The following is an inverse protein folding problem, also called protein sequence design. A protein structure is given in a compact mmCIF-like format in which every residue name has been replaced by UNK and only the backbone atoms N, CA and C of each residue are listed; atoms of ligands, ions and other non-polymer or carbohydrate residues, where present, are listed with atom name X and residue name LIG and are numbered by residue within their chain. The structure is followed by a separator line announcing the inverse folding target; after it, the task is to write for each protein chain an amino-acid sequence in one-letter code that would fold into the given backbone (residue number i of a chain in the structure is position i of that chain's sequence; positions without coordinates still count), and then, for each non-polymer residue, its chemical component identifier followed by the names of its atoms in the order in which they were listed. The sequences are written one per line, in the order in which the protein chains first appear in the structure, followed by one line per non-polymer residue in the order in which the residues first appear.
data_IF_653088270191
#
_entry.id   IF_653088270191
#
_cell.length_a   1.000
_cell.length_b   1.000
_cell.length_c   1.000
_cell.angle_alpha   90.00
_cell.angle_beta   90.00
_cell.angle_gamma   90.00
#
_symmetry.space_group_name_H-M   'P 1'
#
loop_
_entity.id
_entity.type
_entity.pdbx_description
1 polymer ?
#
# COMPACT_ATOMS: atom_id res chain seq x y z
N UNK A 1 -5.77 11.61 24.94
CA UNK A 1 -4.80 12.59 25.47
C UNK A 1 -3.47 11.77 25.33
N UNK A 2 -2.34 12.85 24.07
CA UNK A 2 -1.24 11.52 24.56
C UNK A 2 -0.79 11.02 25.49
N UNK A 3 -0.34 10.58 25.56
CA UNK A 3 -0.12 9.55 26.59
C UNK A 3 2.11 10.08 26.52
N UNK A 4 2.26 10.52 27.55
CA UNK A 4 3.88 11.40 27.91
C UNK A 4 4.70 10.12 27.42
N UNK A 5 5.49 10.37 27.12
CA UNK A 5 7.45 9.33 26.85
C UNK A 5 7.13 8.16 28.25
N UNK A 6 7.25 9.41 29.37
CA UNK A 6 7.70 8.30 30.71
C UNK A 6 6.32 7.62 31.01
N UNK A 7 5.00 7.37 30.56
CA UNK A 7 3.83 6.59 30.88
C UNK A 7 4.11 5.51 29.63
N UNK A 8 4.55 5.72 28.28
CA UNK A 8 4.65 4.78 27.81
C UNK A 8 5.83 3.73 27.53
N UNK A 9 6.79 4.20 28.43
CA UNK A 9 8.09 3.75 29.05
C UNK A 9 7.59 2.73 29.99
N UNK A 10 6.74 3.52 30.96
CA UNK A 10 6.19 2.44 32.02
C UNK A 10 5.29 1.33 31.28
N UNK A 11 4.71 1.63 30.63
CA UNK A 11 3.97 0.77 29.92
C UNK A 11 4.37 -0.88 29.33
N UNK A 12 5.50 -0.35 28.61
CA UNK A 12 6.33 -1.29 28.05
C UNK A 12 7.22 -1.92 28.83
N UNK A 13 8.09 -1.48 30.27
CA UNK A 13 8.26 -2.00 31.23
C UNK A 13 6.94 -3.21 31.97
N UNK A 14 6.01 -3.05 31.89
CA UNK A 14 4.77 -3.64 32.27
C UNK A 14 4.76 -4.89 31.55
N UNK A 15 4.35 -4.69 30.18
CA UNK A 15 4.46 -5.24 29.64
C UNK A 15 5.70 -6.85 29.17
N UNK A 16 6.74 -5.93 29.45
CA UNK A 16 8.47 -6.81 29.61
C UNK A 16 8.20 -8.17 30.60
N UNK A 17 7.44 -7.25 32.24
CA UNK A 17 7.63 -8.18 32.84
C UNK A 17 6.21 -9.30 32.65
N UNK A 18 5.01 -8.64 32.14
CA UNK A 18 3.97 -9.84 32.10
C UNK A 18 4.99 -10.75 30.76
N UNK A 19 5.50 -10.30 29.96
CA UNK A 19 6.28 -11.84 29.20
C UNK A 19 7.51 -12.55 30.08
N UNK A 20 8.24 -11.82 30.95
CA UNK A 20 8.86 -12.60 31.74
C UNK A 20 8.08 -13.87 32.46
N UNK A 21 7.18 -13.51 33.46
CA UNK A 21 5.80 -14.02 33.98
C UNK A 21 5.74 -15.78 33.10
N UNK A 22 4.59 -14.99 31.74
CA UNK A 22 4.43 -16.00 30.75
C UNK A 22 5.86 -16.84 30.02
N UNK A 23 6.85 -16.70 30.51
CA UNK A 23 7.82 -17.47 29.94
C UNK A 23 7.97 -18.20 30.75
N UNK A 24 8.02 -18.04 31.91
CA UNK A 24 8.49 -18.42 33.38
C UNK A 24 7.42 -19.68 33.65
N UNK A 25 5.97 -19.66 33.44
CA UNK A 25 4.82 -20.05 33.05
C UNK A 25 4.65 -21.44 31.80
N UNK A 26 6.18 -21.29 30.88
CA UNK A 26 6.27 -22.09 29.92
C UNK A 26 5.58 -21.42 28.59
N UNK A 27 5.47 -20.57 28.25
CA UNK A 27 5.13 -19.94 27.18
C UNK A 27 6.39 -19.73 26.44
N UNK A 28 6.02 -20.12 25.24
CA UNK A 28 6.78 -20.67 24.08
C UNK A 28 6.11 -19.74 22.73
N UNK A 29 6.54 -18.96 21.94
CA UNK A 29 5.87 -18.49 20.69
C UNK A 29 5.41 -19.84 19.54
N UNK A 30 4.07 -19.93 19.70
CA UNK A 30 3.29 -20.96 19.76
C UNK A 30 3.65 -21.94 17.92
N UNK A 31 3.60 -22.79 18.11
CA UNK A 31 3.71 -23.58 16.21
C UNK A 31 2.48 -22.99 15.82
N UNK A 32 2.33 -23.40 14.61
CA UNK A 32 1.45 -23.19 13.34
C UNK A 32 -0.31 -23.55 14.02
N UNK A 33 -1.10 -22.82 14.75
CA UNK A 33 -2.31 -23.33 14.45
C UNK A 33 -3.45 -23.18 13.50
N UNK A 34 -4.07 -23.73 13.14
CA UNK A 34 -4.80 -23.73 11.82
C UNK A 34 -6.10 -22.88 12.22
N UNK A 35 -6.00 -21.64 11.02
CA UNK A 35 -7.35 -21.13 11.08
C UNK A 35 -7.87 -20.92 9.61
N UNK A 36 -9.39 -21.15 9.61
CA UNK A 36 -10.39 -21.62 8.88
C UNK A 36 -10.79 -20.73 8.40
N UNK A 37 -10.99 -19.31 9.12
CA UNK A 37 -12.22 -18.35 8.99
C UNK A 37 -11.49 -16.67 8.96
N UNK A 38 -11.88 -15.86 8.52
CA UNK A 38 -11.39 -14.60 8.16
C UNK A 38 -12.46 -13.44 8.66
N UNK A 39 -12.19 -12.02 9.24
CA UNK A 39 -13.22 -11.67 9.61
C UNK A 39 -14.31 -11.10 8.98
N UNK A 40 -14.11 -10.73 7.61
CA UNK A 40 -14.80 -10.22 6.82
C UNK A 40 -15.50 -11.09 5.94
N UNK A 41 -15.20 -12.00 5.54
CA UNK A 41 -15.67 -13.44 5.27
C UNK A 41 -16.85 -13.71 6.36
N UNK A 42 -16.68 -14.10 7.75
CA UNK A 42 -17.60 -14.21 8.33
C UNK A 42 -18.70 -13.14 9.01
N UNK A 43 -18.27 -12.16 8.39
CA UNK A 43 -19.40 -10.71 8.59
C UNK A 43 -20.05 -10.81 7.13
N UNK A 44 -19.57 -11.24 6.07
CA UNK A 44 -20.41 -11.44 4.89
C UNK A 44 -21.09 -12.16 4.48
N UNK A 45 -20.87 -13.71 5.45
CA UNK A 45 -21.89 -15.23 5.28
C UNK A 45 -22.92 -14.68 6.18
N UNK A 46 -22.53 -14.49 7.92
CA UNK A 46 -23.19 -14.67 9.15
C UNK A 46 -23.81 -13.38 9.39
N UNK A 47 -23.44 -11.89 9.32
CA UNK A 47 -24.31 -11.50 10.07
C UNK A 47 -25.43 -10.72 10.05
N UNK A 48 -26.00 -10.99 8.48
CA UNK A 48 -27.46 -11.06 8.21
C UNK A 48 -28.19 -12.37 8.68
N UNK A 49 -27.81 -13.00 9.11
CA UNK A 49 -28.37 -14.37 9.90
C UNK A 49 -29.01 -13.98 11.54
N UNK A 50 -29.69 -14.91 11.55
CA UNK A 50 -30.51 -14.79 13.45
C UNK A 50 -30.31 -15.71 14.05
N UNK A 51 -29.97 -15.26 15.54
CA UNK A 51 -29.44 -16.00 16.63
C UNK A 51 -29.75 -17.53 16.20
N UNK A 52 -31.15 -17.99 16.07
CA UNK A 52 -31.60 -18.93 15.59
C UNK A 52 -30.89 -19.86 14.25
N UNK A 53 -30.86 -19.01 13.41
CA UNK A 53 -30.75 -19.77 12.52
C UNK A 53 -28.89 -19.92 11.92
N UNK A 54 -28.35 -19.12 13.37
CA UNK A 54 -26.93 -19.48 13.55
C UNK A 54 -26.76 -20.75 14.12
N UNK A 55 -27.45 -20.62 15.45
CA UNK A 55 -27.50 -21.86 16.35
C UNK A 55 -27.83 -23.57 15.46
N UNK A 56 -28.96 -23.30 14.92
CA UNK A 56 -29.02 -24.37 13.58
C UNK A 56 -27.70 -24.90 12.91
N UNK A 57 -27.02 -24.11 12.38
CA UNK A 57 -25.71 -23.81 11.87
C UNK A 57 -24.82 -24.80 12.29
N UNK A 58 -24.85 -24.02 13.59
CA UNK A 58 -23.80 -24.64 14.65
C UNK A 58 -22.36 -24.77 13.96
N UNK A 59 -21.77 -23.73 13.47
CA UNK A 59 -21.04 -23.38 12.76
C UNK A 59 -19.13 -22.65 13.55
N UNK A 60 -18.21 -24.05 14.10
CA UNK A 60 -16.91 -23.87 14.65
C UNK A 60 -16.32 -23.02 13.60
N UNK A 61 -15.01 -22.10 14.10
CA UNK A 61 -14.40 -21.37 13.28
C UNK A 61 -13.19 -21.27 14.22
N UNK A 62 -12.32 -21.00 13.34
CA UNK A 62 -10.81 -20.33 13.93
C UNK A 62 -10.14 -19.29 13.76
N UNK A 63 -10.12 -18.59 13.86
CA UNK A 63 -9.38 -17.53 13.86
C UNK A 63 -8.54 -17.16 14.77
N UNK A 64 -7.59 -16.08 14.12
CA UNK A 64 -6.52 -15.31 14.49
C UNK A 64 -6.21 -13.48 14.38
N UNK A 65 -6.13 -12.81 15.43
CA UNK A 65 -5.81 -11.57 14.89
C UNK A 65 -5.92 -10.89 16.30
N UNK A 66 -5.42 -9.50 16.40
CA UNK A 66 -4.84 -8.79 16.90
C UNK A 66 -6.02 -8.33 17.66
N UNK A 67 -5.66 -8.23 18.99
CA UNK A 67 -6.79 -8.08 19.87
C UNK A 67 -6.78 -6.51 20.09
N UNK A 68 -8.17 -5.86 19.28
CA UNK A 68 -8.15 -4.17 19.31
C UNK A 68 -9.21 -3.53 20.87
N UNK A 69 -10.09 -4.64 21.27
CA UNK A 69 -10.43 -4.10 22.61
C UNK A 69 -10.67 -5.56 23.67
N UNK A 70 -10.78 -4.96 24.82
CA UNK A 70 -10.86 -5.90 26.04
C UNK A 70 -12.05 -5.49 26.79
N UNK A 71 -12.89 -6.26 27.63
CA UNK A 71 -14.04 -5.77 28.61
C UNK A 71 -14.06 -6.94 29.21
N UNK A 72 -13.64 -6.94 30.79
CA UNK A 72 -13.40 -7.79 31.73
C UNK A 72 -14.94 -7.63 32.65
N UNK A 73 -15.77 -8.57 32.57
CA UNK A 73 -16.71 -8.51 33.25
C UNK A 73 -17.23 -9.96 34.38
N UNK A 74 -15.97 -10.20 35.32
CA UNK A 74 -16.07 -11.00 36.05
C UNK A 74 -15.97 -12.43 35.43
N UNK A 75 -16.95 -13.07 35.25
CA UNK A 75 -16.55 -14.60 35.04
C UNK A 75 -16.81 -14.32 33.26
N UNK A 76 -17.12 -13.40 32.85
CA UNK A 76 -17.25 -13.20 31.04
C UNK A 76 -16.68 -12.17 31.09
N UNK A 77 -16.16 -12.04 29.54
CA UNK A 77 -15.13 -10.96 29.13
C UNK A 77 -15.66 -11.08 27.65
N UNK A 78 -15.75 -9.76 26.88
CA UNK A 78 -15.57 -9.41 25.16
C UNK A 78 -14.36 -9.18 25.13
N UNK A 79 -13.87 -9.61 23.74
CA UNK A 79 -12.92 -8.71 23.40
C UNK A 79 -13.49 -9.30 21.54
N UNK A 80 -12.36 -7.34 21.32
CA UNK A 80 -12.80 -7.70 19.09
C UNK A 80 -11.04 -7.93 18.95
N UNK A 81 -10.76 -8.79 18.21
CA UNK A 81 -9.60 -9.49 17.51
C UNK A 81 -9.96 -8.53 16.06
N UNK A 82 -8.66 -8.25 15.31
CA UNK A 82 -8.78 -8.14 14.17
C UNK A 82 -7.63 -8.62 13.17
N UNK A 83 -8.09 -8.83 12.34
CA UNK A 83 -7.30 -9.69 11.27
C UNK A 83 -6.75 -8.90 10.41
N UNK A 84 -6.32 -10.26 9.06
CA UNK A 84 -6.05 -8.96 7.65
C UNK A 84 -7.21 -8.48 7.01
N UNK A 85 -8.76 -8.97 7.05
CA UNK A 85 -9.77 -8.37 6.43
C UNK A 85 -10.46 -7.46 7.04
N UNK A 86 -10.52 -7.64 8.66
CA UNK A 86 -11.80 -7.23 9.09
C UNK A 86 -11.38 -7.35 10.98
N UNK A 87 -12.78 -6.99 11.67
CA UNK A 87 -12.55 -7.34 12.96
C UNK A 87 -14.32 -8.39 13.20
N UNK A 88 -13.57 -8.81 14.22
CA UNK A 88 -14.62 -10.37 14.70
C UNK A 88 -14.93 -10.02 16.24
N UNK A 89 -15.82 -10.40 16.97
CA UNK A 89 -16.04 -10.28 18.44
C UNK A 89 -16.01 -11.34 19.08
N UNK A 90 -14.97 -11.40 20.10
CA UNK A 90 -15.22 -12.79 20.75
C UNK A 90 -15.88 -12.84 22.33
N UNK A 91 -16.55 -14.11 22.67
CA UNK A 91 -17.30 -13.91 24.06
C UNK A 91 -16.61 -14.90 24.49
N UNK A 92 -15.33 -14.82 25.67
CA UNK A 92 -15.08 -15.64 26.60
C UNK A 92 -15.39 -15.81 28.06
N UNK A 93 -15.90 -16.95 28.44
CA UNK A 93 -16.37 -17.47 29.78
C UNK A 93 -15.54 -18.43 31.19
N UNK A 94 -15.22 -18.27 31.93
CA UNK A 94 -14.55 -19.21 33.06
C UNK A 94 -15.55 -20.70 32.91
N UNK A 95 -16.76 -20.69 32.37
CA UNK A 95 -17.63 -21.93 32.35
C UNK A 95 -17.20 -22.45 31.10
N UNK A 96 -16.66 -22.07 29.75
CA UNK A 96 -16.76 -22.47 28.87
C UNK A 96 -14.98 -22.95 28.49
N UNK A 97 -13.98 -22.06 29.25
CA UNK A 97 -12.86 -22.11 29.07
C UNK A 97 -12.06 -22.43 30.32
N UNK A 98 -11.26 -23.23 30.49
CA UNK A 98 -10.18 -23.70 31.97
C UNK A 98 -10.33 -22.60 32.65
N UNK A 99 -9.62 -22.74 33.62
CA UNK A 99 -9.94 -21.50 34.53
C UNK A 99 -8.72 -20.78 34.79
N UNK A 100 -7.36 -21.28 34.48
CA UNK A 100 -6.29 -21.29 33.82
C UNK A 100 -5.92 -20.97 32.77
N UNK A 101 -6.93 -20.63 31.62
CA UNK A 101 -6.92 -20.28 30.67
C UNK A 101 -7.58 -19.00 30.45
N UNK A 102 -8.68 -18.25 30.93
CA UNK A 102 -9.62 -17.84 31.60
C UNK A 102 -8.96 -16.51 32.76
N UNK A 103 -7.65 -17.09 33.54
CA UNK A 103 -7.43 -16.34 34.17
C UNK A 103 -6.04 -15.66 33.13
N UNK A 104 -5.45 -16.01 32.19
CA UNK A 104 -4.42 -15.74 31.53
C UNK A 104 -4.60 -15.06 30.94
N UNK A 105 -6.13 -14.88 30.23
CA UNK A 105 -6.40 -13.71 29.01
C UNK A 105 -7.25 -12.27 30.05
N UNK A 106 -7.30 -12.72 31.33
CA UNK A 106 -7.72 -11.13 32.14
C UNK A 106 -6.23 -10.43 32.30
N UNK A 107 -4.87 -11.38 32.12
CA UNK A 107 -3.49 -10.59 32.03
C UNK A 107 -3.39 -9.99 30.75
N UNK A 108 -3.78 -10.27 29.47
CA UNK A 108 -3.13 -10.05 27.91
C UNK A 108 -3.50 -8.64 28.10
N UNK A 109 -3.25 -8.11 27.07
CA UNK A 109 -3.14 -6.94 26.78
C UNK A 109 -3.70 -6.24 25.27
N UNK A 110 -4.32 -5.53 25.64
CA UNK A 110 -4.63 -4.74 23.89
C UNK A 110 -3.39 -4.25 22.83
N UNK A 111 -3.71 -5.04 21.50
CA UNK A 111 -2.42 -5.33 20.74
C UNK A 111 -1.72 -6.57 20.82
N UNK A 112 -1.89 -7.56 21.71
CA UNK A 112 -1.45 -8.79 21.39
C UNK A 112 -2.49 -9.36 20.29
N UNK A 113 -1.30 -10.73 19.89
CA UNK A 113 -2.06 -11.21 18.87
C UNK A 113 -2.84 -12.81 19.44
N UNK A 114 -3.95 -13.24 19.13
CA UNK A 114 -4.75 -14.48 19.94
C UNK A 114 -5.12 -15.01 18.51
N UNK A 115 -5.12 -16.31 19.32
CA UNK A 115 -6.14 -17.08 18.33
C UNK A 115 -7.04 -18.19 19.11
N UNK A 116 -8.37 -18.46 18.24
CA UNK A 116 -9.88 -18.43 19.07
C UNK A 116 -10.11 -19.31 18.52
N UNK A 117 -11.09 -20.86 18.90
CA UNK A 117 -11.91 -21.72 18.07
C UNK A 117 -13.09 -21.14 18.88
N UNK A 118 -14.41 -21.50 18.53
CA UNK A 118 -15.40 -21.04 19.32
C UNK A 118 -16.66 -21.32 18.06
N UNK A 119 -17.66 -20.98 18.36
CA UNK A 119 -19.00 -21.34 17.33
C UNK A 119 -20.01 -19.66 17.75
N UNK A 120 -20.06 -19.12 16.09
CA UNK A 120 -20.68 -18.51 16.31
C UNK A 120 -22.13 -18.24 16.42
N UNK A 121 -22.34 -17.07 17.26
CA UNK A 121 -23.91 -16.94 17.93
C UNK A 121 -24.08 -15.42 17.77
N UNK A 122 -25.21 -14.67 18.08
CA UNK A 122 -25.11 -13.82 17.86
C UNK A 122 -25.51 -13.13 19.34
N UNK A 123 -24.92 -11.76 19.58
CA UNK A 123 -25.23 -11.06 21.22
C UNK A 123 -26.83 -10.21 21.10
N UNK A 124 -27.16 -9.96 22.52
CA UNK A 124 -28.15 -9.39 22.66
C UNK A 124 -28.72 -7.79 21.75
N UNK A 125 -27.10 -7.56 21.05
CA UNK A 125 -27.00 -6.15 20.76
C UNK A 125 -27.27 -6.64 19.21
N UNK A 126 -27.50 -7.96 18.86
CA UNK A 126 -27.19 -8.18 17.52
C UNK A 126 -25.89 -8.39 16.53
N UNK A 127 -24.66 -8.25 17.42
CA UNK A 127 -23.48 -8.46 17.04
C UNK A 127 -23.10 -9.78 16.94
N UNK A 128 -22.26 -10.08 15.60
CA UNK A 128 -21.80 -11.99 15.27
C UNK A 128 -20.46 -11.79 16.37
N UNK A 129 -20.54 -13.12 17.04
CA UNK A 129 -19.88 -13.12 17.94
C UNK A 129 -19.16 -14.31 17.89
N UNK A 130 -17.76 -14.86 18.17
CA UNK A 130 -17.27 -16.48 18.55
C UNK A 130 -17.75 -16.42 19.87
N UNK A 131 -18.29 -17.55 20.61
CA UNK A 131 -18.61 -18.23 21.58
C UNK A 131 -17.15 -19.08 22.26
N UNK A 132 -15.95 -18.42 22.73
CA UNK A 132 -14.86 -19.67 22.62
C UNK A 132 -14.61 -20.31 23.31
N UNK A 133 -14.31 -21.48 22.94
CA UNK A 133 -14.47 -22.74 23.40
C UNK A 133 -12.70 -23.08 23.65
N UNK A 134 -12.22 -22.57 22.85
CA UNK A 134 -10.19 -22.81 23.34
C UNK A 134 -9.60 -21.24 22.74
N UNK A 135 -8.74 -20.99 23.70
CA UNK A 135 -7.62 -19.36 23.19
C UNK A 135 -6.23 -19.88 23.24
N UNK A 136 -5.86 -19.59 22.48
CA UNK A 136 -3.96 -19.33 22.67
C UNK A 136 -3.59 -17.66 22.43
N UNK A 137 -2.47 -17.66 23.23
CA UNK A 137 -1.31 -16.39 23.17
C UNK A 137 -0.64 -16.69 21.61
N UNK A 138 -0.70 -15.91 20.69
CA UNK A 138 0.02 -16.40 19.33
C UNK A 138 1.49 -15.42 19.77
N UNK A 139 1.40 -14.39 20.31
CA UNK A 139 2.24 -13.18 20.23
C UNK A 139 1.98 -11.53 21.51
N UNK A 140 3.20 -11.44 22.43
CA UNK A 140 2.88 -10.95 23.14
C UNK A 140 3.25 -9.12 23.05
N UNK A 141 2.55 -8.37 22.81
CA UNK A 141 2.67 -6.88 21.98
C UNK A 141 3.74 -6.22 23.25
N UNK A 142 4.68 -5.62 23.26
CA UNK A 142 5.73 -5.09 24.02
C UNK A 142 5.16 -3.63 24.07
N UNK A 143 4.96 -3.04 23.04
CA UNK A 143 4.53 -1.63 22.67
C UNK A 143 2.99 -1.51 23.03
N UNK A 144 2.53 -0.61 23.06
CA UNK A 144 1.22 -0.27 23.38
C UNK A 144 0.90 0.19 21.67
N UNK A 145 -0.51 0.04 21.40
CA UNK A 145 -1.41 0.33 20.08
C UNK A 145 -1.63 2.21 20.48
N UNK A 146 -1.26 2.98 19.46
CA UNK A 146 -1.59 4.19 19.19
C UNK A 146 -3.12 4.73 19.89
N UNK A 147 -3.48 5.67 20.25
CA UNK A 147 -4.75 6.20 20.49
C UNK A 147 -5.25 6.47 19.52
N UNK A 148 -6.43 5.92 18.70
CA UNK A 148 -7.47 5.79 17.85
C UNK A 148 -7.42 7.37 17.08
N UNK A 149 -7.42 8.45 17.72
CA UNK A 149 -7.83 9.95 17.65
C UNK A 149 -6.70 10.78 17.36
N UNK A 150 -5.69 10.31 18.32
CA UNK A 150 -5.05 11.38 18.19
C UNK A 150 -3.31 10.74 17.51
N UNK A 151 -3.19 9.39 17.69
CA UNK A 151 -1.69 9.04 17.35
C UNK A 151 -1.48 8.84 15.75
N UNK A 152 -2.49 9.07 15.06
CA UNK A 152 -2.69 8.58 13.64
C UNK A 152 -2.45 9.78 12.50
N UNK A 153 -3.39 10.78 13.01
CA UNK A 153 -3.81 11.64 12.25
C UNK A 153 -2.04 12.85 11.33
N UNK A 154 -1.13 12.52 12.39
CA UNK A 154 -0.03 13.24 11.69
C UNK A 154 0.49 12.04 10.52
N UNK A 155 0.73 12.95 9.34
CA UNK A 155 1.00 12.34 8.02
C UNK A 155 2.28 11.70 8.18
N UNK A 156 3.65 12.53 8.81
CA UNK A 156 4.70 12.28 8.77
C UNK A 156 4.70 10.85 9.38
N UNK A 157 4.09 10.50 11.25
CA UNK A 157 3.95 9.77 11.86
C UNK A 157 3.50 8.06 10.80
N UNK A 158 2.24 8.62 10.32
CA UNK A 158 1.94 7.32 9.09
C UNK A 158 3.25 7.25 8.59
N UNK A 159 3.87 7.40 7.42
CA UNK A 159 5.02 7.16 7.25
C UNK A 159 6.20 6.53 7.61
N UNK A 160 6.37 7.41 8.17
CA UNK A 160 7.40 6.86 9.00
C UNK A 160 7.43 5.23 10.13
N UNK A 161 5.66 5.05 10.47
CA UNK A 161 5.64 3.82 10.93
C UNK A 161 4.07 2.98 10.62
N UNK A 162 4.92 2.87 9.22
CA UNK A 162 3.59 2.67 8.32
C UNK A 162 2.71 1.13 8.62
N UNK A 163 3.35 0.52 9.68
CA UNK A 163 2.54 -0.57 9.62
C UNK A 163 1.70 -0.68 10.80
N UNK A 164 1.51 0.94 11.98
CA UNK A 164 0.89 1.07 12.60
C UNK A 164 -0.40 2.20 11.72
N UNK A 165 -0.12 2.96 10.84
CA UNK A 165 -1.29 3.09 9.73
C UNK A 165 -1.90 1.97 9.13
N UNK A 166 -0.89 0.95 8.78
CA UNK A 166 -2.10 -0.16 8.01
C UNK A 166 -2.60 -0.66 9.14
N UNK A 167 -1.94 -1.07 10.85
CA UNK A 167 -3.01 -1.78 11.44
C UNK A 167 -4.55 -0.71 12.08
N UNK A 168 -4.75 0.58 11.79
CA UNK A 168 -5.17 1.03 11.96
C UNK A 168 -6.18 1.67 11.01
N UNK A 169 -5.90 1.83 9.77
CA UNK A 169 -6.83 2.53 8.79
C UNK A 169 -6.83 1.45 7.55
N UNK A 170 -8.53 0.90 7.62
CA UNK A 170 -8.89 0.17 6.34
C UNK A 170 -8.73 0.67 4.97
N UNK A 171 -8.76 2.31 5.22
CA UNK A 171 -8.82 2.76 3.59
C UNK A 171 -7.12 2.75 3.55
N UNK A 172 -5.84 2.91 4.52
CA UNK A 172 -4.72 2.75 3.92
C UNK A 172 -3.94 1.48 3.61
N UNK A 173 -4.81 -0.12 3.72
CA UNK A 173 -4.77 -0.81 3.70
C UNK A 173 -5.29 -1.14 1.68
N UNK A 174 -6.99 -0.71 2.09
CA UNK A 174 -7.30 -0.34 0.68
C UNK A 174 -6.25 0.26 -0.41
N UNK A 175 -5.64 0.94 -0.21
CA UNK A 175 -4.69 1.81 -1.25
C UNK A 175 -3.39 1.13 -1.55
N UNK A 176 -3.07 -0.11 -0.63
CA UNK A 176 -2.24 -0.88 -0.93
C UNK A 176 -3.08 -2.28 -1.99
N UNK A 177 -3.64 -2.19 -1.47
CA UNK A 177 -4.10 -3.84 -2.15
C UNK A 177 -4.90 -3.09 -3.56
N UNK A 178 -5.68 -2.09 -3.64
CA UNK A 178 -5.80 -1.22 -4.74
C UNK A 178 -4.59 -1.05 -5.79
N UNK A 179 -3.67 -0.66 -5.37
CA UNK A 179 -1.74 -0.80 -6.27
C UNK A 179 -1.51 -2.07 -6.67
N UNK A 180 -1.72 -2.72 -5.52
CA UNK A 180 -1.51 -4.43 -6.69
C UNK A 180 -2.25 -4.84 -7.60
N UNK A 181 -3.91 -4.73 -7.39
CA UNK A 181 -4.65 -5.13 -8.43
C UNK A 181 -4.23 -4.20 -9.91
N UNK A 182 -3.81 -2.65 -10.05
CA UNK A 182 -3.37 -2.34 -10.70
C UNK A 182 -2.25 -2.59 -11.37
N UNK A 183 -1.09 -2.74 -10.73
CA UNK A 183 0.19 -3.72 -11.24
C UNK A 183 0.05 -4.81 -11.99
N UNK A 184 -0.96 -5.48 -11.17
CA UNK A 184 -1.52 -6.86 -11.81
C UNK A 184 -2.06 -6.76 -13.58
N UNK A 185 -3.17 -5.86 -13.16
CA UNK A 185 -3.97 -5.53 -14.72
C UNK A 185 -2.89 -4.81 -15.64
N UNK A 186 -2.00 -3.95 -15.32
CA UNK A 186 -1.17 -3.23 -15.93
C UNK A 186 0.00 -4.72 -16.91
N UNK A 187 0.39 -5.70 -15.86
CA UNK A 187 1.35 -6.92 -16.38
C UNK A 187 0.24 -7.74 -17.38
N UNK A 188 -1.01 -8.15 -16.98
CA UNK A 188 -1.58 -8.58 -17.74
C UNK A 188 -1.51 -8.23 -19.17
N UNK A 189 -2.79 -7.29 -19.29
CA UNK A 189 -3.01 -6.62 -20.29
C UNK A 189 -1.56 -6.57 -21.23
N UNK A 190 -0.21 -6.02 -21.05
CA UNK A 190 0.98 -6.02 -22.07
C UNK A 190 1.38 -7.39 -22.38
N UNK A 191 0.72 -8.40 -21.47
CA UNK A 191 1.54 -9.72 -21.57
C UNK A 191 0.33 -10.06 -22.71
N UNK A 192 -1.20 -9.69 -22.72
CA UNK A 192 -2.46 -10.25 -23.37
C UNK A 192 -1.81 -9.72 -24.51
N UNK A 193 -1.28 -8.52 -24.69
CA UNK A 193 -0.74 -7.90 -26.25
C UNK A 193 0.38 -8.42 -26.70
N UNK A 194 0.67 -9.61 -26.13
CA UNK A 194 2.26 -10.04 -26.74
C UNK A 194 3.42 -9.35 -26.37
N UNK A 195 3.47 -8.57 -25.50
CA UNK A 195 4.67 -7.70 -25.00
C UNK A 195 5.55 -8.26 -24.05
N UNK A 196 6.82 -8.36 -24.06
CA UNK A 196 7.50 -9.15 -23.29
C UNK A 196 7.49 -9.05 -21.74
N UNK A 197 7.39 -8.95 -20.54
CA UNK A 197 7.95 -8.75 -19.29
C UNK A 197 9.51 -9.20 -18.95
N UNK A 198 10.57 -8.39 -19.51
CA UNK A 198 11.76 -8.53 -19.03
C UNK A 198 12.31 -7.52 -18.10
N UNK A 199 13.70 -8.27 -17.28
CA UNK A 199 14.26 -7.81 -16.35
C UNK A 199 15.73 -6.83 -16.46
N UNK A 200 15.82 -5.91 -16.26
CA UNK A 200 17.61 -5.29 -17.00
C UNK A 200 18.42 -4.76 -15.60
N UNK A 201 19.42 -4.53 -15.68
CA UNK A 201 20.23 -4.38 -14.68
C UNK A 201 20.00 -3.12 -13.76
N UNK A 202 19.75 -2.98 -12.13
CA UNK A 202 19.59 -1.84 -11.45
C UNK A 202 20.79 -1.00 -11.11
N UNK A 203 21.93 -1.87 -11.37
CA UNK A 203 22.87 -1.03 -11.27
C UNK A 203 23.94 -0.81 -12.79
N UNK A 204 24.13 0.63 -13.10
CA UNK A 204 24.39 1.03 -14.03
C UNK A 204 25.99 1.16 -14.30
N UNK A 205 26.69 1.04 -15.08
CA UNK A 205 28.47 1.74 -15.54
C UNK A 205 28.39 3.46 -15.49
N UNK A 206 27.64 3.34 -16.32
CA UNK A 206 26.97 4.12 -16.98
C UNK A 206 25.42 4.90 -16.58
N UNK A 207 25.26 6.46 -15.87
CA UNK A 207 23.53 6.54 -15.65
C UNK A 207 23.00 7.00 -17.09
N UNK A 208 21.72 6.84 -17.17
CA UNK A 208 21.75 7.16 -18.29
C UNK A 208 19.81 7.05 -18.74
N UNK A 209 19.49 7.37 -19.66
CA UNK A 209 18.03 7.50 -19.97
C UNK A 209 17.19 8.32 -19.28
N UNK A 210 17.57 9.05 -18.60
CA UNK A 210 16.87 10.11 -18.14
C UNK A 210 17.72 11.72 -17.75
N UNK A 211 17.45 12.64 -17.47
CA UNK A 211 18.11 13.85 -17.14
C UNK A 211 17.76 13.76 -15.15
N UNK A 212 18.51 13.27 -14.24
CA UNK A 212 18.63 13.37 -12.83
C UNK A 212 19.72 12.76 -12.28
N UNK A 213 19.69 13.57 -11.09
CA UNK A 213 20.92 13.09 -10.13
C UNK A 213 21.11 11.59 -10.14
N UNK A 214 21.95 11.01 -10.29
CA UNK A 214 22.08 9.03 -10.02
C UNK A 214 22.56 8.96 -8.32
N UNK A 215 22.15 7.77 -8.00
CA UNK A 215 22.73 7.77 -6.59
C UNK A 215 24.11 6.75 -6.88
N UNK A 216 24.94 6.95 -6.28
CA UNK A 216 26.58 6.17 -6.85
C UNK A 216 26.70 5.19 -5.52
N UNK A 217 27.60 4.25 -6.04
CA UNK A 217 27.83 2.94 -5.14
C UNK A 217 28.95 2.63 -5.65
N UNK A 218 29.59 1.73 -4.96
CA UNK A 218 31.14 0.76 -5.22
C UNK A 218 31.05 -1.18 -5.04
N UNK A 219 31.13 -1.02 -5.83
CA UNK A 219 31.45 -2.57 -6.33
C UNK A 219 32.84 -3.38 -5.56
N UNK A 220 32.96 -3.19 -4.35
CA UNK A 220 34.07 -3.96 -3.89
C UNK A 220 35.39 -5.06 -4.64
N UNK A 221 34.51 -6.26 -5.17
CA UNK A 221 35.48 -7.02 -5.70
C UNK A 221 35.86 -6.86 -6.84
N UNK A 222 35.47 -5.72 -7.79
CA UNK A 222 35.58 -5.78 -9.41
C UNK A 222 36.02 -3.65 -9.10
N UNK A 223 36.82 -2.96 -8.08
CA UNK A 223 37.02 -2.06 -7.33
C UNK A 223 36.56 -1.11 -8.66
N UNK A 224 35.03 -0.90 -8.72
CA UNK A 224 34.64 0.05 -9.93
C UNK A 224 33.12 0.74 -8.97
N UNK A 225 33.11 1.73 -9.53
CA UNK A 225 31.96 3.10 -9.28
C UNK A 225 30.89 2.27 -10.24
N UNK A 226 29.53 2.35 -9.24
CA UNK A 226 28.39 1.82 -10.13
C UNK A 226 27.21 2.94 -10.17
N UNK A 227 26.29 3.24 -10.58
CA UNK A 227 25.20 3.62 -10.51
C UNK A 227 23.73 3.33 -10.33
N UNK A 228 23.03 3.19 -8.91
CA UNK A 228 21.93 3.00 -9.36
C UNK A 228 20.98 3.59 -10.07
N UNK A 229 20.12 2.84 -11.29
CA UNK A 229 20.07 3.19 -12.40
C UNK A 229 18.68 4.85 -12.54
N UNK A 230 18.95 5.81 -13.08
CA UNK A 230 17.64 6.98 -13.44
C UNK A 230 16.54 6.27 -14.21
N UNK A 231 16.86 5.79 -15.04
CA UNK A 231 16.05 4.82 -16.25
C UNK A 231 16.69 3.82 -16.62
N UNK A 232 15.92 2.45 -17.16
CA UNK A 232 16.24 1.42 -17.85
C UNK A 232 16.12 1.81 -19.13
N UNK A 233 15.77 2.39 -19.81
CA UNK A 233 15.55 2.90 -21.38
C UNK A 233 16.62 2.24 -22.19
N UNK A 234 17.52 2.72 -22.28
CA UNK A 234 19.14 2.59 -22.78
C UNK A 234 19.43 0.69 -23.28
N UNK A 235 18.95 -0.03 -21.54
CA UNK A 235 19.08 -1.29 -21.67
C UNK A 235 17.92 -2.29 -22.37
N UNK A 236 16.81 -1.40 -22.11
CA UNK A 236 15.32 -2.01 -23.32
C UNK A 236 15.80 -2.01 -24.65
N UNK A 237 16.50 -0.66 -24.69
CA UNK A 237 16.78 -0.52 -26.58
C UNK A 237 17.39 -1.65 -27.06
N UNK A 238 18.56 -1.76 -25.76
CA UNK A 238 19.49 -2.99 -26.74
C UNK A 238 18.89 -4.54 -26.85
N UNK A 239 17.93 -4.26 -25.92
CA UNK A 239 17.13 -5.70 -26.58
C UNK A 239 16.61 -5.78 -27.68
N UNK A 240 15.84 -4.63 -27.97
CA UNK A 240 15.20 -4.12 -29.36
C UNK A 240 16.09 -4.22 -30.14
N UNK A 241 17.20 -4.02 -30.11
CA UNK A 241 18.18 -4.37 -31.38
C UNK A 241 18.91 -6.10 -31.00
N UNK A 242 18.60 -6.23 -30.27
CA UNK A 242 18.74 -7.78 -30.20
C UNK A 242 17.73 -8.24 -30.54
N UNK A 243 16.45 -8.28 -31.24
CA UNK A 243 15.70 -8.77 -31.75
C UNK A 243 14.46 -9.07 -30.46
N UNK A 244 14.44 -8.91 -29.74
CA UNK A 244 12.95 -8.94 -29.09
C UNK A 244 12.35 -7.32 -29.36
N UNK A 245 10.79 -7.77 -30.50
CA UNK A 245 10.37 -6.43 -31.29
C UNK A 245 9.70 -5.46 -29.87
N UNK A 246 9.03 -6.32 -28.98
CA UNK A 246 8.01 -5.79 -28.10
C UNK A 246 8.70 -6.47 -26.42
N UNK A 247 8.70 -5.33 -25.81
CA UNK A 247 9.00 -5.86 -24.38
C UNK A 247 8.68 -4.40 -23.50
N UNK A 248 8.44 -4.97 -22.24
CA UNK A 248 8.29 -3.93 -20.91
C UNK A 248 9.06 -4.54 -19.84
N UNK A 249 9.13 -3.43 -18.84
CA UNK A 249 9.96 -3.30 -17.50
C UNK A 249 9.14 -2.54 -16.91
N UNK A 250 8.42 -3.33 -15.44
CA UNK A 250 8.34 -2.61 -14.68
C UNK A 250 8.70 -2.94 -12.91
N UNK A 251 9.61 -1.76 -12.69
CA UNK A 251 10.71 -2.22 -11.55
C UNK A 251 10.95 -0.51 -10.98
N UNK A 252 11.83 -0.33 -10.49
CA UNK A 252 12.60 0.37 -9.47
C UNK A 252 13.62 1.38 -10.09
N UNK A 253 13.10 2.92 -9.91
CA UNK A 253 14.02 3.83 -10.54
C UNK A 253 14.60 4.61 -9.81
N UNK A 254 15.58 5.22 -9.57
CA UNK A 254 16.19 5.57 -8.32
C UNK A 254 16.69 7.22 -8.76
N UNK A 255 16.33 8.05 -7.98
CA UNK A 255 16.83 9.16 -8.30
C UNK A 255 16.92 10.37 -7.51
N UNK A 256 17.93 11.13 -7.02
CA UNK A 256 19.13 11.70 -5.88
C UNK A 256 18.57 12.74 -5.53
N UNK A 257 17.24 13.32 -5.51
CA UNK A 257 16.69 14.18 -5.98
C UNK A 257 15.72 14.73 -4.16
N UNK A 258 15.12 15.63 -4.15
CA UNK A 258 14.90 15.83 -2.62
C UNK A 258 13.09 15.27 -2.92
N UNK A 259 13.00 15.19 -1.38
CA UNK A 259 11.44 14.43 -1.58
C UNK A 259 10.59 15.41 -1.56
N UNK A 260 9.49 15.00 -1.97
CA UNK A 260 8.12 15.73 -2.46
C UNK A 260 6.99 14.88 -2.14
N UNK A 261 5.51 15.51 -2.21
CA UNK A 261 4.01 15.25 -2.42
C UNK A 261 4.08 13.91 -3.38
N UNK A 262 4.73 14.33 -4.75
CA UNK A 262 5.16 13.88 -5.76
C UNK A 262 6.06 12.98 -6.44
N UNK A 263 7.13 13.38 -5.33
CA UNK A 263 8.65 12.81 -6.03
C UNK A 263 9.26 11.82 -4.60
N UNK A 264 9.59 10.68 -4.86
CA UNK A 264 10.24 9.70 -3.89
C UNK A 264 11.70 9.34 -4.66
N UNK A 265 12.53 9.44 -3.36
CA UNK A 265 14.12 8.91 -4.13
C UNK A 265 13.89 7.70 -5.32
N UNK A 266 13.50 6.88 -4.73
CA UNK A 266 12.92 4.83 -5.43
C UNK A 266 11.17 5.56 -5.72
N UNK A 267 11.07 4.87 -6.89
CA UNK A 267 10.00 5.20 -7.53
C UNK A 267 9.68 3.86 -8.37
N UNK A 268 8.56 3.46 -8.84
CA UNK A 268 8.17 2.36 -9.58
C UNK A 268 7.73 3.04 -10.99
N UNK A 269 8.20 2.57 -12.00
CA UNK A 269 8.14 3.12 -13.44
C UNK A 269 7.55 2.11 -14.41
N UNK A 270 6.65 1.95 -15.18
CA UNK A 270 6.52 1.25 -16.77
C UNK A 270 7.28 1.58 -18.21
N UNK A 271 7.93 0.92 -17.93
CA UNK A 271 9.14 1.39 -19.30
C UNK A 271 8.73 0.47 -20.53
N UNK A 272 8.23 0.98 -21.65
CA UNK A 272 7.66 -0.19 -22.68
C UNK A 272 8.59 0.07 -24.07
N UNK A 273 8.66 -0.40 -24.99
CA UNK A 273 9.31 -0.56 -26.36
C UNK A 273 8.49 -1.57 -27.27
N UNK A 274 8.24 -1.14 -28.44
CA UNK A 274 7.64 -2.02 -29.79
C UNK A 274 8.56 -1.33 -30.71
N UNK A 275 8.87 -1.98 -32.00
CA UNK A 275 9.38 -2.26 -33.07
C UNK A 275 8.18 -1.80 -33.77
N UNK A 276 9.01 -0.61 -35.13
CA UNK A 276 7.57 -0.46 -35.95
C UNK A 276 6.45 0.15 -35.57
N UNK A 277 6.63 0.83 -34.56
CA UNK A 277 5.75 0.91 -33.96
C UNK A 277 6.03 2.80 -33.52
N UNK A 278 4.66 4.17 -34.21
CA UNK A 278 5.04 5.08 -33.88
C UNK A 278 4.74 5.82 -32.51
N UNK A 279 4.77 7.21 -32.10
CA UNK A 279 4.00 7.28 -30.79
C UNK A 279 2.76 7.57 -30.44
N UNK A 280 1.91 7.74 -32.15
CA UNK A 280 0.95 7.12 -32.18
C UNK A 280 0.05 6.14 -31.35
N UNK A 281 1.05 4.75 -32.15
CA UNK A 281 0.38 3.96 -31.36
C UNK A 281 0.56 3.30 -29.76
N UNK A 282 1.79 3.83 -29.24
CA UNK A 282 2.13 4.38 -28.08
C UNK A 282 0.62 5.25 -27.21
N UNK A 283 0.71 5.93 -27.79
CA UNK A 283 -0.45 6.54 -27.44
C UNK A 283 -1.75 6.20 -27.42
N UNK A 284 -2.29 5.40 -28.30
CA UNK A 284 -3.29 4.47 -28.10
C UNK A 284 -3.67 3.60 -27.14
N UNK A 285 -2.20 2.91 -26.96
CA UNK A 285 -1.91 1.40 -26.17
C UNK A 285 -2.08 2.07 -24.65
N UNK A 286 -1.79 3.31 -24.04
CA UNK A 286 -1.37 4.13 -22.99
C UNK A 286 -3.01 4.08 -22.52
N UNK A 287 -3.91 5.04 -23.95
CA UNK A 287 -4.97 5.36 -23.71
C UNK A 287 -5.95 3.88 -22.94
N UNK A 288 -5.84 2.58 -23.94
CA UNK A 288 -6.83 1.75 -23.88
C UNK A 288 -6.52 1.18 -22.16
N UNK A 289 -5.29 0.96 -22.09
CA UNK A 289 -4.47 0.24 -20.36
C UNK A 289 -5.32 1.24 -19.25
N UNK A 290 -5.10 2.41 -19.57
CA UNK A 290 -5.74 3.33 -18.27
C UNK A 290 -7.10 3.31 -18.18
N UNK A 291 -8.09 3.13 -19.44
CA UNK A 291 -9.47 2.81 -19.41
C UNK A 291 -9.32 1.46 -18.74
N UNK A 292 -8.92 0.15 -19.58
CA UNK A 292 -9.15 -1.33 -18.70
C UNK A 292 -8.71 -1.37 -17.39
N UNK A 293 -7.54 -0.59 -16.70
CA UNK A 293 -7.36 -0.48 -15.68
C UNK A 293 -8.31 -0.12 -14.52
N UNK A 294 -8.21 1.41 -14.88
CA UNK A 294 -9.83 2.26 -14.16
C UNK A 294 -11.40 1.52 -13.75
N UNK A 295 -11.72 0.07 -15.53
CA UNK A 295 -12.66 -0.42 -15.22
C UNK A 295 -12.72 -2.14 -14.52
N UNK A 296 -11.53 -2.48 -14.29
CA UNK A 296 -11.22 -3.55 -13.70
C UNK A 296 -10.95 -3.36 -12.17
N UNK A 297 -10.42 -2.01 -11.45
CA UNK A 297 -10.07 -1.70 -10.26
C UNK A 297 -10.90 -0.93 -9.46
N UNK A 298 -11.59 -0.31 -10.30
CA UNK A 298 -12.79 0.79 -9.61
C UNK A 298 -14.31 0.36 -10.15
N UNK A 299 -14.01 -0.30 -11.04
CA UNK A 299 -15.48 -0.57 -11.59
C UNK A 299 -16.35 0.50 -12.27
N UNK A 300 -15.78 1.49 -12.69
CA UNK A 300 -15.71 2.92 -13.47
C UNK A 300 -14.89 3.54 -14.51
N UNK A 301 -15.26 4.18 -15.05
CA UNK A 301 -14.60 4.92 -16.22
C UNK A 301 -14.40 6.34 -15.84
N UNK A 302 -14.82 6.55 -14.94
CA UNK A 302 -14.81 7.78 -14.27
C UNK A 302 -13.75 7.65 -13.19
N UNK A 303 -12.84 8.47 -12.65
CA UNK A 303 -12.03 8.79 -11.96
C UNK A 303 -11.95 10.12 -10.56
N UNK A 304 -12.17 10.31 -9.79
CA UNK A 304 -12.26 11.27 -8.67
C UNK A 304 -11.19 11.68 -8.30
N UNK A 305 -10.58 12.50 -8.42
CA UNK A 305 -9.25 13.12 -7.77
C UNK A 305 -8.93 14.51 -7.42
N UNK A 306 -8.93 14.84 -6.16
CA UNK A 306 -9.34 16.60 -5.74
C UNK A 306 -10.26 17.36 -6.17
N UNK A 307 -11.44 16.53 -6.41
CA UNK A 307 -12.54 17.29 -6.47
C UNK A 307 -12.60 17.27 -7.52
N UNK A 308 -12.40 16.80 -8.54
CA UNK A 308 -12.14 17.24 -10.37
C UNK A 308 -12.76 15.74 -10.55
N UNK A 309 -13.32 14.96 -11.70
CA UNK A 309 -14.02 14.17 -11.93
C UNK A 309 -13.19 14.16 -13.50
N UNK A 310 -12.33 12.83 -13.65
CA UNK A 310 -11.83 12.42 -15.04
C UNK A 310 -12.34 11.14 -15.77
N UNK A 311 -13.20 11.15 -16.66
CA UNK A 311 -13.56 10.41 -17.43
C UNK A 311 -12.71 10.21 -18.29
N UNK A 312 -11.85 8.92 -18.05
CA UNK A 312 -10.65 8.22 -18.95
C UNK A 312 -11.17 7.12 -20.24
N UNK A 313 -12.66 6.88 -20.45
CA UNK A 313 -13.15 6.09 -21.46
C UNK A 313 -13.03 7.07 -23.08
N UNK A 314 -12.66 8.48 -22.64
CA UNK A 314 -12.91 9.08 -24.08
C UNK A 314 -10.92 9.41 -24.56
N UNK A 315 -11.39 9.37 -25.85
CA UNK A 315 -9.59 9.49 -26.40
C UNK A 315 -8.94 10.54 -25.69
N UNK A 316 -8.16 10.52 -25.39
CA UNK A 316 -7.27 12.07 -24.79
C UNK A 316 -6.89 12.66 -25.66
N UNK A 317 -7.26 14.08 -25.08
CA UNK A 317 -6.69 15.44 -25.97
C UNK A 317 -5.40 15.35 -26.93
N UNK A 318 -5.20 15.22 -27.62
CA UNK A 318 -3.62 14.86 -28.71
C UNK A 318 -3.57 16.86 -28.65
N UNK A 319 -2.38 16.89 -28.20
CA UNK A 319 -2.30 18.50 -28.27
C UNK A 319 -0.64 18.75 -28.69
N UNK A 320 0.10 19.35 -28.75
CA UNK A 320 1.46 19.84 -29.52
C UNK A 320 1.64 20.43 -28.38
N UNK A 321 3.00 20.63 -28.19
CA UNK A 321 3.42 21.64 -27.10
C UNK A 321 3.51 22.84 -27.58
N UNK A 322 3.86 23.84 -28.74
CA UNK A 322 3.49 24.69 -29.41
C UNK A 322 1.76 25.25 -29.46
N UNK A 323 1.11 24.20 -30.05
CA UNK A 323 -0.68 24.56 -29.31
C UNK A 323 -0.94 24.83 -27.86
N UNK A 324 -0.11 24.17 -27.44
CA UNK A 324 -0.51 24.08 -25.79
C UNK A 324 -0.25 25.35 -25.01
N UNK A 325 1.30 25.63 -25.52
CA UNK A 325 0.98 26.98 -24.82
C UNK A 325 0.61 28.09 -25.62
N UNK A 326 0.45 28.36 -26.99
CA UNK A 326 -0.71 29.17 -27.51
C UNK A 326 -2.02 28.91 -26.92
N UNK A 327 -2.45 27.92 -26.04
CA UNK A 327 -4.28 28.20 -25.60
C UNK A 327 -3.92 28.67 -25.02
N UNK A 328 -2.80 28.47 -23.84
CA UNK A 328 -3.06 29.60 -22.52
C UNK A 328 -1.97 30.99 -22.42
N UNK A 329 -1.89 31.27 -23.96
CA UNK A 329 -0.99 32.31 -24.13
C UNK A 329 -1.53 33.26 -25.27
N UNK A 330 -2.52 33.39 -25.40
CA UNK A 330 -3.31 33.76 -26.89
C UNK A 330 -2.10 35.57 -27.02
N UNK A 331 -1.50 35.83 -26.95
CA UNK A 331 -1.13 37.07 -26.73
C UNK A 331 0.47 36.72 -27.91
N UNK A 332 0.70 35.63 -27.61
CA UNK A 332 2.36 35.34 -28.24
C UNK A 332 2.51 35.14 -30.01
N UNK A 333 3.46 36.29 -30.53
CA UNK A 333 3.50 36.20 -32.02
C UNK A 333 3.75 34.21 -31.96
N UNK A 334 2.83 33.55 -32.96
CA UNK A 334 3.06 32.12 -33.78
C UNK A 334 4.15 32.12 -34.40
N UNK A 335 4.82 33.19 -35.39
CA UNK A 335 5.92 33.36 -36.17
C UNK A 335 7.34 33.23 -35.41
N UNK A 336 7.04 33.29 -33.57
CA UNK A 336 8.03 33.40 -33.31
C UNK A 336 8.98 32.82 -32.04
N UNK A 337 7.56 31.49 -31.94
CA UNK A 337 7.70 30.35 -31.13
C UNK A 337 8.79 29.78 -31.42
N UNK A 338 9.84 30.07 -31.80
CA UNK A 338 11.53 29.05 -31.83
C UNK A 338 12.33 30.01 -32.08
N UNK A 339 11.92 31.87 -31.68
CA UNK A 339 12.95 32.63 -31.80
C UNK A 339 13.33 32.34 -30.38
N UNK A 340 14.64 32.41 -30.14
CA UNK A 340 15.10 32.57 -28.55
C UNK A 340 15.07 33.92 -28.03
N UNK A 341 15.31 34.49 -28.77
CA UNK A 341 15.81 35.99 -28.00
C UNK A 341 13.89 36.41 -27.87
N UNK A 342 13.07 36.54 -28.44
CA UNK A 342 11.82 36.79 -28.31
C UNK A 342 11.60 35.38 -27.39
N UNK A 343 11.31 34.57 -27.05
CA UNK A 343 11.13 33.50 -26.05
C UNK A 343 11.95 33.60 -24.52
N UNK A 344 12.87 34.29 -24.42
CA UNK A 344 13.80 34.88 -23.38
C UNK A 344 12.98 36.18 -22.97
N UNK A 345 12.32 36.90 -23.72
CA UNK A 345 11.92 38.22 -23.04
C UNK A 345 10.70 37.81 -22.95
N UNK A 346 9.76 36.82 -23.48
CA UNK A 346 8.32 36.13 -23.08
C UNK A 346 8.75 35.83 -21.41
N UNK A 347 9.74 35.04 -21.23
CA UNK A 347 9.71 34.48 -19.95
C UNK A 347 9.78 35.67 -19.06
N UNK A 348 11.19 36.42 -19.47
CA UNK A 348 11.28 37.29 -17.87
C UNK A 348 10.09 38.35 -17.84
N UNK A 349 9.24 38.48 -18.88
CA UNK A 349 7.78 38.97 -18.40
C UNK A 349 7.08 38.39 -17.94
N UNK A 350 6.67 37.14 -17.80
CA UNK A 350 6.10 36.15 -16.87
C UNK A 350 6.67 35.56 -15.81
N UNK A 351 8.31 36.45 -15.40
CA UNK A 351 8.90 36.00 -14.07
C UNK A 351 9.69 34.86 -14.18
N UNK A 352 9.91 34.34 -15.46
CA UNK A 352 10.39 33.04 -15.21
C UNK A 352 11.92 33.27 -15.68
N UNK A 353 12.78 32.37 -14.68
CA UNK A 353 13.99 32.21 -14.74
C UNK A 353 14.93 31.28 -15.94
N UNK A 354 15.90 32.63 -17.08
CA UNK A 354 15.76 31.68 -17.84
C UNK A 354 17.68 31.38 -17.74
N UNK A 355 18.44 30.02 -17.66
CA UNK A 355 19.29 29.80 -17.86
C UNK A 355 20.15 30.16 -18.79
N UNK A 356 21.33 30.48 -18.74
CA UNK A 356 22.21 31.41 -20.20
C UNK A 356 22.21 30.08 -21.14
N UNK A 357 22.52 28.61 -20.68
CA UNK A 357 22.57 27.73 -21.89
C UNK A 357 21.49 26.92 -22.64
N UNK A 358 20.38 27.87 -22.56
CA UNK A 358 19.25 27.24 -23.48
C UNK A 358 18.71 27.50 -24.43
N UNK A 359 18.26 26.24 -25.30
CA UNK A 359 17.98 26.53 -26.94
C UNK A 359 16.17 27.40 -26.82
N UNK A 360 15.73 27.15 -28.22
CA UNK A 360 14.63 27.82 -27.85
C UNK A 360 13.23 26.86 -27.11
N UNK A 361 13.51 25.70 -27.46
CA UNK A 361 12.42 24.52 -27.05
C UNK A 361 13.34 24.10 -25.36
#
# INVERSE_FOLDING_TARGET
MSISTDEQNKLILERRKKLESLREGGFNFPRGLEIDAYADDLQEGFSSLSGEELQSRNKEVRVAGRMMAKRVMGKSSFSKIKDGSGEIQLFLSSSELSQEIYDQFKTLDVGDIIWAKGQLFKTKTDELTINVAELELLTKSLRPLPEKYHGLTDTEIRYRQRYLDLMMSKDSQNVFRTRSKIVSKMRSYLSDQGILEVETPMMHPIPGGAVARPFVTHHNALDRDLYLRIAPELYLKRLVVGGFDRIFEINRCFRNEGVSTQHNPEFTMLELYMAYCTAEDIMNLTEDMIFQIALEVKGSNVVDYQGKEYDVSKPFQRVTLEDSVLAHNPNLDVKLLRDKDYLTRVCADLGIEVRKKLWFG
#
